data_IF_995121869658
#
_entry.id   IF_995121869658
#
_cell.length_a   1.000
_cell.length_b   1.000
_cell.length_c   1.000
_cell.angle_alpha   90.00
_cell.angle_beta   90.00
_cell.angle_gamma   90.00
#
_symmetry.space_group_name_H-M   'P 1'
#
loop_
_entity.id
_entity.type
_entity.pdbx_description
1 polymer ?
#
# COMPACT_ATOMS: atom_id res chain seq x y z
N UNK A 1 16.66 -9.25 2.62
CA UNK A 1 16.16 -7.79 1.58
C UNK A 1 17.08 -7.94 -0.14
N UNK A 2 16.67 -7.90 -1.16
CA UNK A 2 16.77 -7.90 -2.05
C UNK A 2 17.22 -6.02 -2.19
N UNK A 3 19.05 -5.75 -2.03
CA UNK A 3 19.07 -4.45 -2.06
C UNK A 3 18.69 -3.55 -3.16
N UNK A 4 17.84 -2.24 -2.96
CA UNK A 4 17.48 -1.49 -4.28
C UNK A 4 18.51 -1.46 -5.06
N UNK A 5 18.33 -1.55 -6.19
CA UNK A 5 18.48 -1.27 -7.57
C UNK A 5 19.28 0.24 -7.86
N UNK A 6 20.26 -0.08 -7.62
CA UNK A 6 20.38 2.00 -7.74
C UNK A 6 20.89 2.29 -9.35
N UNK A 7 20.17 3.08 -9.74
CA UNK A 7 20.69 3.29 -11.22
C UNK A 7 21.26 5.04 -11.16
N UNK A 8 22.03 5.19 -12.20
CA UNK A 8 22.54 6.48 -12.56
C UNK A 8 21.40 7.31 -13.10
N UNK A 9 20.84 8.72 -12.84
CA UNK A 9 19.83 9.62 -12.96
C UNK A 9 20.80 10.21 -14.35
N UNK A 10 20.04 9.75 -16.08
CA UNK A 10 20.88 10.13 -17.01
C UNK A 10 20.01 11.57 -17.56
N UNK A 11 18.83 11.90 -17.17
CA UNK A 11 18.19 13.23 -17.90
C UNK A 11 18.10 14.30 -17.01
N UNK A 12 17.77 15.61 -17.51
CA UNK A 12 18.12 16.84 -17.34
C UNK A 12 17.05 17.50 -16.93
N UNK A 13 15.63 16.48 -17.96
CA UNK A 13 14.15 17.43 -17.34
C UNK A 13 13.11 16.29 -17.18
N UNK A 14 12.27 16.33 -16.63
CA UNK A 14 11.15 15.38 -16.62
C UNK A 14 9.62 16.17 -17.40
N UNK A 15 9.29 16.01 -18.26
CA UNK A 15 7.62 16.27 -19.05
C UNK A 15 6.85 15.14 -18.97
N UNK A 16 5.75 15.61 -19.22
CA UNK A 16 4.40 15.28 -19.95
C UNK A 16 3.58 15.68 -21.08
N UNK A 17 3.15 14.81 -21.86
CA UNK A 17 2.89 15.10 -23.42
C UNK A 17 1.60 14.46 -23.43
N UNK A 18 0.24 15.16 -23.29
CA UNK A 18 -0.58 14.80 -24.34
C UNK A 18 -1.19 14.55 -25.18
N UNK A 19 -1.70 12.80 -25.11
CA UNK A 19 -2.00 12.20 -26.59
C UNK A 19 -3.66 11.39 -26.52
N UNK A 20 -3.51 10.62 -27.31
CA UNK A 20 -5.37 10.06 -27.28
C UNK A 20 -5.07 8.91 -26.35
N UNK A 21 -4.26 8.50 -26.10
CA UNK A 21 -4.54 7.52 -25.23
C UNK A 21 -4.25 7.96 -23.00
N UNK A 22 -3.39 9.40 -23.16
CA UNK A 22 -3.57 10.41 -21.51
C UNK A 22 -2.70 10.93 -21.87
N UNK A 23 -1.84 11.31 -20.63
CA UNK A 23 -0.47 11.65 -20.47
C UNK A 23 0.70 10.56 -20.18
N UNK A 24 1.76 10.82 -21.22
CA UNK A 24 2.81 9.77 -21.70
C UNK A 24 4.15 10.84 -21.01
N UNK A 25 4.88 10.55 -19.71
CA UNK A 25 5.94 11.06 -19.48
C UNK A 25 7.05 10.63 -20.25
N UNK A 26 8.26 11.65 -20.25
CA UNK A 26 9.15 11.72 -20.92
C UNK A 26 10.53 12.32 -19.89
N UNK A 27 11.91 11.43 -20.13
CA UNK A 27 12.93 12.33 -19.59
C UNK A 27 13.70 12.87 -20.68
N UNK A 28 13.80 13.74 -20.51
CA UNK A 28 14.15 14.66 -22.09
C UNK A 28 13.49 14.72 -22.79
N UNK A 29 14.38 13.89 -23.87
CA UNK A 29 13.62 13.32 -25.44
C UNK A 29 12.85 11.72 -24.87
N UNK A 30 13.21 10.98 -24.36
CA UNK A 30 13.30 9.57 -24.21
C UNK A 30 11.76 9.10 -23.32
N UNK A 31 11.36 8.61 -23.99
CA UNK A 31 9.68 8.09 -23.21
C UNK A 31 10.01 6.90 -22.10
N UNK A 32 9.21 7.32 -21.24
CA UNK A 32 9.77 6.72 -19.87
C UNK A 32 8.84 5.32 -20.18
N UNK A 33 9.72 4.01 -20.00
CA UNK A 33 9.31 2.79 -19.97
C UNK A 33 9.39 2.06 -18.34
N UNK A 34 8.49 1.52 -17.94
CA UNK A 34 8.43 1.02 -16.84
C UNK A 34 9.52 -0.11 -17.41
N UNK A 35 9.64 -1.20 -15.42
CA UNK A 35 10.41 -2.28 -15.91
C UNK A 35 10.39 -3.51 -16.67
N UNK A 36 9.07 -3.85 -16.90
CA UNK A 36 8.25 -5.04 -18.12
C UNK A 36 8.61 -4.00 -18.95
N UNK A 37 8.82 -2.89 -19.34
CA UNK A 37 8.59 -2.01 -20.65
C UNK A 37 7.54 -1.42 -21.03
N UNK A 38 7.06 -1.89 -20.46
CA UNK A 38 5.24 -0.93 -20.36
C UNK A 38 6.17 0.23 -20.58
N UNK A 39 4.92 1.37 -21.48
CA UNK A 39 4.82 2.78 -21.52
C UNK A 39 4.20 3.11 -20.05
N UNK A 40 4.66 4.51 -19.41
CA UNK A 40 4.15 5.25 -18.32
C UNK A 40 2.88 5.95 -18.93
N UNK A 41 2.27 6.07 -18.66
CA UNK A 41 0.96 6.60 -19.39
C UNK A 41 -0.20 6.49 -17.89
N UNK A 42 -0.64 8.14 -17.73
CA UNK A 42 -1.69 8.20 -16.89
C UNK A 42 -3.09 8.55 -17.84
N UNK A 43 -4.05 8.60 -17.06
CA UNK A 43 -5.43 9.36 -17.51
C UNK A 43 -5.49 10.65 -17.39
N UNK A 44 -5.05 11.20 -16.31
CA UNK A 44 -5.27 12.52 -15.78
C UNK A 44 -3.84 13.39 -15.25
N UNK A 45 -4.04 14.76 -15.85
CA UNK A 45 -2.82 15.52 -15.82
C UNK A 45 -2.51 15.97 -14.25
N UNK A 46 -3.25 15.77 -13.50
CA UNK A 46 -2.81 16.01 -12.02
C UNK A 46 -1.50 14.33 -11.36
N UNK A 47 -2.11 13.48 -11.96
CA UNK A 47 -0.87 12.34 -12.03
C UNK A 47 -0.03 12.84 -12.63
N UNK A 48 0.16 12.95 -14.18
CA UNK A 48 0.91 13.45 -14.61
C UNK A 48 2.35 14.42 -14.28
N UNK A 49 1.67 15.42 -13.99
CA UNK A 49 2.25 16.76 -12.87
C UNK A 49 3.22 16.07 -11.65
N UNK A 50 2.22 15.05 -10.77
CA UNK A 50 2.91 14.37 -9.73
C UNK A 50 4.38 13.73 -10.42
N UNK A 51 4.24 13.07 -11.12
CA UNK A 51 5.43 11.91 -11.44
C UNK A 51 6.21 12.07 -12.00
N UNK A 52 5.91 14.02 -13.13
CA UNK A 52 7.09 14.36 -13.19
C UNK A 52 7.49 14.91 -12.14
N UNK A 53 7.16 15.46 -11.32
CA UNK A 53 8.18 16.30 -10.01
C UNK A 53 8.53 15.38 -9.90
N UNK A 54 8.22 13.87 -9.11
CA UNK A 54 8.67 12.85 -8.67
C UNK A 54 10.14 12.71 -9.27
N UNK A 55 10.02 12.01 -10.58
CA UNK A 55 11.38 11.84 -11.54
C UNK A 55 12.61 13.35 -11.77
N UNK A 56 11.85 14.62 -11.90
CA UNK A 56 12.52 15.72 -11.92
C UNK A 56 13.48 15.90 -10.79
N UNK A 57 12.88 15.15 -9.31
CA UNK A 57 13.72 15.31 -7.89
C UNK A 57 14.33 13.99 -7.77
N UNK A 58 14.28 12.86 -8.65
CA UNK A 58 15.30 11.69 -7.94
C UNK A 58 16.16 11.99 -8.79
N UNK A 59 17.21 11.51 -7.76
CA UNK A 59 18.80 11.52 -7.98
C UNK A 59 19.20 12.90 -7.94
N UNK A 60 18.81 14.14 -7.36
CA UNK A 60 19.44 15.40 -7.62
C UNK A 60 20.21 15.78 -8.39
N UNK A 61 21.53 15.56 -9.79
CA UNK A 61 21.82 16.00 -10.73
C UNK A 61 22.40 14.66 -10.92
N UNK A 62 21.77 14.94 -12.82
CA UNK A 62 22.03 14.22 -13.61
C UNK A 62 24.01 13.70 -13.39
N UNK A 63 23.77 11.73 -13.52
CA UNK A 63 24.94 11.17 -12.70
C UNK A 63 25.05 10.85 -11.35
N UNK A 64 24.22 11.72 -10.89
CA UNK A 64 23.73 10.81 -9.12
C UNK A 64 23.08 9.62 -9.74
N UNK A 65 22.97 8.99 -8.05
CA UNK A 65 22.00 7.81 -7.58
C UNK A 65 20.65 8.08 -7.56
N UNK A 66 19.88 7.28 -7.92
CA UNK A 66 18.07 7.15 -7.40
C UNK A 66 17.59 5.74 -7.45
N UNK A 67 16.90 5.28 -6.62
CA UNK A 67 16.18 3.72 -6.53
C UNK A 67 14.49 4.81 -6.68
N UNK A 68 14.10 3.30 -7.06
CA UNK A 68 12.69 2.93 -7.43
C UNK A 68 12.01 3.87 -5.85
N UNK A 69 12.83 3.74 -4.90
CA UNK A 69 12.48 3.52 -3.62
C UNK A 69 11.88 5.54 -3.26
N UNK A 70 12.89 6.23 -4.55
CA UNK A 70 12.25 7.86 -4.46
C UNK A 70 11.83 7.92 -5.52
N UNK A 71 10.59 6.87 -5.95
CA UNK A 71 9.24 7.41 -7.03
C UNK A 71 8.22 6.42 -6.43
N UNK A 72 7.54 6.41 -5.41
CA UNK A 72 6.35 6.11 -5.10
C UNK A 72 5.29 6.15 -5.97
N UNK A 73 4.96 7.20 -6.24
CA UNK A 73 3.96 7.23 -7.50
C UNK A 73 4.00 6.13 -8.43
N UNK A 74 5.31 6.52 -9.64
CA UNK A 74 5.61 5.69 -10.17
C UNK A 74 6.03 4.17 -10.17
N UNK A 75 5.95 3.55 -8.47
CA UNK A 75 5.98 2.44 -8.52
C UNK A 75 4.37 1.55 -8.37
N UNK A 76 3.55 2.87 -7.76
CA UNK A 76 1.75 2.85 -7.83
C UNK A 76 1.22 2.21 -9.31
N UNK A 77 1.82 3.25 -10.31
CA UNK A 77 1.22 3.15 -11.09
C UNK A 77 2.21 2.12 -12.48
N UNK A 78 3.32 1.89 -12.00
CA UNK A 78 3.82 0.73 -12.21
C UNK A 78 3.01 -0.85 -12.24
N UNK A 79 2.48 -0.93 -11.03
CA UNK A 79 1.32 -1.72 -10.47
C UNK A 79 0.30 -1.92 -11.21
N UNK A 80 -0.76 -0.59 -11.14
CA UNK A 80 -1.85 -0.32 -12.23
C UNK A 80 -1.42 -0.88 -13.89
N UNK A 81 -0.03 -0.61 -14.39
CA UNK A 81 -0.39 -0.61 -15.64
C UNK A 81 0.13 -1.92 -16.11
N UNK A 82 1.36 -2.84 -15.58
CA UNK A 82 1.94 -4.25 -15.57
C UNK A 82 1.23 -5.32 -14.75
N UNK A 83 0.20 -5.25 -13.94
CA UNK A 83 -0.22 -6.07 -12.89
C UNK A 83 -1.38 -6.23 -12.69
N UNK A 84 -1.92 -4.68 -12.76
CA UNK A 84 -3.64 -5.10 -12.25
C UNK A 84 -4.05 -5.15 -13.80
N UNK A 85 -4.17 -3.88 -14.21
CA UNK A 85 -4.73 -4.37 -15.68
C UNK A 85 -4.70 -5.29 -16.55
N UNK A 86 -3.39 -5.95 -16.57
CA UNK A 86 -3.35 -7.37 -17.59
C UNK A 86 -3.65 -8.53 -17.05
N UNK A 87 -4.38 -8.49 -15.56
CA UNK A 87 -5.00 -9.27 -14.98
C UNK A 87 -5.78 -9.55 -13.70
N UNK A 88 -6.65 -8.26 -14.00
CA UNK A 88 -7.16 -8.20 -12.57
C UNK A 88 -7.33 -9.37 -11.32
N UNK A 89 -7.98 -10.29 -12.13
CA UNK A 89 -8.45 -11.87 -11.42
C UNK A 89 -7.25 -12.51 -10.41
N UNK A 90 -6.37 -12.32 -11.47
CA UNK A 90 -5.18 -13.14 -11.02
C UNK A 90 -4.85 -11.92 -9.70
N UNK A 91 -4.26 -10.63 -9.58
CA UNK A 91 -4.07 -10.12 -8.78
C UNK A 91 -4.98 -10.37 -7.49
N UNK A 92 -6.60 -10.16 -7.41
CA UNK A 92 -7.71 -10.33 -6.50
C UNK A 92 -7.11 -11.91 -6.07
N UNK A 93 -6.93 -13.05 -6.37
CA UNK A 93 -6.46 -14.23 -6.21
C UNK A 93 -5.15 -14.11 -5.31
N UNK A 94 -4.55 -13.53 -5.76
CA UNK A 94 -3.07 -13.17 -4.82
C UNK A 94 -3.47 -12.57 -2.97
N UNK A 95 -4.43 -11.46 -3.48
CA UNK A 95 -4.95 -10.65 -2.47
C UNK A 95 -5.68 -11.71 -1.10
N UNK A 96 -6.41 -12.19 -1.71
CA UNK A 96 -7.41 -13.37 -0.75
C UNK A 96 -7.06 -13.72 0.39
N UNK A 97 -5.78 -14.52 -0.08
CA UNK A 97 -4.88 -15.51 1.29
C UNK A 97 -4.47 -14.49 2.40
N UNK A 98 -4.38 -13.79 2.54
CA UNK A 98 -3.92 -12.60 3.50
C UNK A 98 -4.96 -12.79 4.45
N UNK A 99 -6.62 -12.92 3.80
CA UNK A 99 -7.70 -12.66 5.15
C UNK A 99 -7.77 -13.17 5.98
N UNK A 100 -7.17 -14.58 5.47
CA UNK A 100 -6.68 -15.78 6.60
C UNK A 100 -5.18 -15.31 8.02
N UNK A 101 -4.21 -14.31 7.37
CA UNK A 101 -3.66 -14.10 7.94
C UNK A 101 -3.71 -12.43 7.89
N UNK A 102 -5.37 -12.18 8.42
CA UNK A 102 -5.57 -11.14 8.69
C UNK A 102 -4.72 -10.16 10.07
N UNK A 103 -4.40 -9.25 10.17
CA UNK A 103 -3.38 -8.69 11.30
C UNK A 103 -4.25 -8.92 12.27
N UNK A 104 -5.38 -8.46 12.25
CA UNK A 104 -6.41 -8.00 13.81
C UNK A 104 -7.25 -8.98 14.81
N UNK A 105 -6.81 -10.23 13.90
CA UNK A 105 -7.27 -11.50 14.19
C UNK A 105 -6.23 -12.40 14.75
N UNK A 106 -4.98 -11.73 15.03
CA UNK A 106 -4.15 -13.00 15.81
C UNK A 106 -3.30 -11.59 17.19
N UNK A 107 -4.09 -11.69 18.44
CA UNK A 107 -3.91 -11.30 19.25
C UNK A 107 -3.12 -12.24 20.21
N UNK A 108 -1.71 -11.13 21.05
CA UNK A 108 -1.09 -11.19 22.02
C UNK A 108 -1.85 -12.39 23.22
N UNK A 109 -1.24 -12.78 23.80
CA UNK A 109 -1.36 -13.34 24.82
C UNK A 109 -0.80 -12.76 26.48
N UNK A 110 0.11 -12.24 26.07
CA UNK A 110 1.15 -11.29 27.01
C UNK A 110 1.75 -10.28 26.33
N UNK A 111 2.68 -9.16 27.10
CA UNK A 111 2.09 -8.96 28.13
C UNK A 111 0.50 -8.25 28.03
N UNK A 112 0.40 -8.00 29.32
CA UNK A 112 -1.02 -7.66 29.59
C UNK A 112 -1.46 -6.22 29.12
N UNK A 113 -0.36 -5.23 28.94
CA UNK A 113 -0.37 -4.22 28.35
C UNK A 113 -1.01 -3.97 26.73
N UNK A 114 -0.05 -5.06 26.21
CA UNK A 114 -0.21 -5.11 24.73
C UNK A 114 -1.55 -6.18 24.71
N UNK A 115 -2.11 -6.73 25.48
CA UNK A 115 -2.93 -7.48 24.88
C UNK A 115 -4.19 -6.68 24.76
N UNK A 116 -4.44 -5.80 26.36
CA UNK A 116 -5.63 -4.37 26.29
C UNK A 116 -5.38 -3.41 25.34
N UNK A 117 -4.03 -3.04 24.61
CA UNK A 117 -4.08 -1.95 23.56
C UNK A 117 -4.60 -2.83 22.45
N UNK A 118 -4.62 -3.94 21.94
CA UNK A 118 -4.69 -4.71 20.94
C UNK A 118 -6.62 -4.76 20.89
N UNK A 119 -6.68 -5.12 22.37
CA UNK A 119 -8.60 -4.66 22.30
C UNK A 119 -9.13 -3.75 22.11
N UNK A 120 -8.44 -2.87 22.72
CA UNK A 120 -8.93 -1.57 23.07
C UNK A 120 -9.13 -0.71 21.13
N UNK A 121 -7.66 -1.31 20.64
CA UNK A 121 -7.63 -0.43 19.28
C UNK A 121 -8.12 -1.40 18.13
N UNK A 122 -8.18 -2.83 18.01
CA UNK A 122 -8.25 -3.73 17.00
C UNK A 122 -10.09 -4.35 17.03
N UNK A 123 -10.54 -4.40 18.46
CA UNK A 123 -11.57 -4.60 18.45
C UNK A 123 -12.75 -3.67 17.88
N UNK A 124 -12.82 -2.65 18.21
CA UNK A 124 -13.72 -1.42 16.93
C UNK A 124 -13.67 -1.59 15.77
N UNK A 125 -12.63 -1.88 15.35
CA UNK A 125 -12.48 -2.01 14.13
C UNK A 125 -12.83 -2.98 13.20
N UNK A 126 -12.56 -4.29 14.11
CA UNK A 126 -12.99 -5.88 13.87
C UNK A 126 -14.84 -5.62 13.62
N UNK A 127 -15.08 -5.45 14.29
CA UNK A 127 -16.46 -4.80 14.71
C UNK A 127 -17.52 -3.89 13.97
N UNK A 128 -16.63 -3.42 13.22
CA UNK A 128 -17.16 -2.23 12.41
C UNK A 128 -17.28 -2.85 10.78
N UNK A 129 -15.78 -3.42 10.71
CA UNK A 129 -15.76 -4.26 9.40
C UNK A 129 -16.91 -5.01 9.36
N UNK A 130 -16.99 -5.98 10.09
CA UNK A 130 -18.41 -7.25 10.72
C UNK A 130 -19.47 -6.60 10.28
N UNK A 131 -19.72 -5.58 10.78
CA UNK A 131 -21.27 -4.54 10.43
C UNK A 131 -21.12 -4.20 9.02
N UNK A 132 -19.91 -3.81 8.66
CA UNK A 132 -20.40 -2.66 7.32
C UNK A 132 -20.32 -3.65 6.23
N UNK A 133 -19.39 -5.00 6.21
CA UNK A 133 -19.24 -6.09 5.05
C UNK A 133 -20.67 -7.08 5.41
N UNK A 134 -21.28 -6.73 6.49
CA UNK A 134 -22.32 -8.47 7.31
C UNK A 134 -21.28 -9.99 7.35
N UNK A 135 -20.07 -9.70 8.07
CA UNK A 135 -19.41 -10.83 8.30
C UNK A 135 -19.04 -11.02 9.47
N UNK A 136 -18.29 -12.30 9.37
CA UNK A 136 -17.53 -12.35 10.81
C UNK A 136 -16.04 -12.94 11.00
N UNK A 137 -15.28 -12.09 11.81
CA UNK A 137 -14.29 -12.85 11.69
C UNK A 137 -13.41 -13.74 13.23
N UNK A 138 -13.38 -14.80 12.53
CA UNK A 138 -12.64 -15.56 13.91
C UNK A 138 -11.49 -15.06 14.27
N UNK A 139 -11.45 -15.25 15.43
CA UNK A 139 -9.96 -14.15 15.99
C UNK A 139 -9.38 -15.01 17.02
N UNK A 140 -8.39 -15.39 17.12
CA UNK A 140 -7.39 -16.36 17.77
C UNK A 140 -6.05 -15.97 18.74
N UNK A 141 -5.97 -16.43 19.74
CA UNK A 141 -4.46 -16.09 20.66
C UNK A 141 -3.29 -16.67 19.88
N UNK A 142 -2.12 -16.47 20.41
CA UNK A 142 -0.97 -16.96 19.54
C UNK A 142 -0.61 -17.40 18.26
N UNK A 143 -0.14 -17.96 17.99
CA UNK A 143 0.40 -18.32 16.53
C UNK A 143 -0.19 -19.07 15.79
N UNK A 144 -0.45 -20.00 15.78
CA UNK A 144 -1.75 -20.81 15.38
C UNK A 144 -2.48 -20.65 14.47
N UNK A 145 -2.42 -20.92 12.80
CA UNK A 145 -3.28 -20.45 11.71
C UNK A 145 -4.15 -20.69 11.83
N UNK A 146 -5.56 -20.05 11.75
CA UNK A 146 -6.99 -19.64 11.52
C UNK A 146 -7.24 -20.24 10.06
N UNK A 147 -8.49 -20.51 9.69
CA UNK A 147 -9.01 -20.20 8.30
C UNK A 147 -10.48 -19.62 8.81
N UNK A 148 -10.76 -18.42 7.84
CA UNK A 148 -11.63 -17.66 8.16
C UNK A 148 -13.01 -18.27 7.31
N UNK A 149 -14.35 -17.95 7.63
CA UNK A 149 -15.06 -18.30 7.17
C UNK A 149 -15.50 -18.18 5.45
N UNK A 150 -15.95 -19.65 4.67
CA UNK A 150 -15.68 -19.17 3.18
C UNK A 150 -16.43 -18.28 2.81
N UNK A 151 -17.63 -17.90 3.81
CA UNK A 151 -18.38 -16.39 3.31
C UNK A 151 -18.28 -15.37 3.68
N UNK A 152 -17.05 -14.80 4.36
CA UNK A 152 -16.22 -14.11 5.08
C UNK A 152 -15.42 -13.54 3.92
N UNK A 153 -14.83 -14.72 3.36
CA UNK A 153 -13.74 -14.56 2.57
C UNK A 153 -14.25 -14.18 0.88
N UNK A 154 -15.19 -14.89 0.44
CA UNK A 154 -16.51 -14.24 -0.43
C UNK A 154 -16.76 -12.81 -0.80
N UNK A 155 -17.27 -12.35 0.94
CA UNK A 155 -17.62 -11.41 1.06
C UNK A 155 -17.02 -10.41 0.94
N UNK A 156 -15.13 -10.20 1.48
CA UNK A 156 -14.17 -9.61 0.91
C UNK A 156 -14.12 -9.60 -0.86
N UNK A 157 -13.92 -10.95 -1.43
CA UNK A 157 -13.78 -11.09 -2.77
C UNK A 157 -14.78 -10.10 -3.37
N UNK A 158 -16.32 -10.39 -2.71
CA UNK A 158 -17.10 -9.77 -3.78
C UNK A 158 -16.85 -8.16 -3.79
N UNK A 159 -16.41 -7.68 -2.41
CA UNK A 159 -16.43 -6.13 -2.37
C UNK A 159 -14.95 -6.07 -2.91
N UNK A 160 -13.89 -6.20 -2.92
CA UNK A 160 -12.67 -6.12 -3.94
C UNK A 160 -13.27 -5.97 -5.70
N UNK A 161 -14.16 -7.28 -6.33
CA UNK A 161 -14.27 -7.46 -7.67
C UNK A 161 -14.95 -5.95 -7.91
N UNK A 162 -15.44 -5.02 -6.82
CA UNK A 162 -16.10 -3.98 -7.42
C UNK A 162 -15.29 -2.68 -8.26
N UNK A 163 -14.42 -2.56 -7.17
CA UNK A 163 -13.34 -1.66 -6.97
C UNK A 163 -12.89 -1.33 -8.28
N UNK A 164 -12.56 -0.36 -8.66
CA UNK A 164 -11.83 0.28 -10.28
C UNK A 164 -10.32 -0.53 -10.14
N UNK A 165 -10.03 -0.36 -11.47
CA UNK A 165 -8.10 -1.04 -11.62
C UNK A 165 -7.07 0.20 -10.38
N UNK A 166 -7.88 1.04 -10.46
CA UNK A 166 -7.08 2.07 -9.75
C UNK A 166 -6.97 1.81 -7.95
N UNK A 167 -8.38 1.46 -7.73
CA UNK A 167 -8.63 1.15 -6.11
C UNK A 167 -7.86 0.35 -6.03
N UNK A 168 -8.03 -1.08 -7.02
CA UNK A 168 -7.56 -2.61 -6.58
C UNK A 168 -5.75 -2.04 -6.33
N UNK A 169 -5.39 -1.10 -7.17
CA UNK A 169 -3.70 -0.76 -7.52
C UNK A 169 -3.56 -0.21 -5.67
N UNK A 170 -4.01 0.07 -5.26
CA UNK A 170 -4.21 0.79 -4.04
C UNK A 170 -4.25 -0.11 -2.87
N UNK A 171 -4.93 -1.01 -3.00
CA UNK A 171 -5.37 -2.19 -2.03
C UNK A 171 -4.02 -3.26 -2.46
N UNK A 172 -3.52 -3.50 -3.49
CA UNK A 172 -2.49 -4.21 -4.20
C UNK A 172 -1.00 -3.64 -3.53
N UNK A 173 -1.24 -2.13 -3.10
CA UNK A 173 -0.02 -1.70 -2.67
C UNK A 173 -0.31 -1.38 -1.13
N UNK A 174 -1.70 -1.68 -0.50
CA UNK A 174 -1.25 -0.91 0.98
C UNK A 174 -1.31 -2.02 2.13
N UNK A 175 -2.49 -3.54 1.82
CA UNK A 175 -2.62 -4.54 2.60
C UNK A 175 -1.18 -5.03 2.87
N UNK A 176 -0.06 -5.48 2.16
CA UNK A 176 1.34 -5.91 2.13
C UNK A 176 1.91 -4.99 3.22
N UNK A 177 1.34 -3.51 2.99
CA UNK A 177 2.40 -2.95 3.99
C UNK A 177 1.29 -2.71 5.65
N UNK A 178 0.54 -2.55 5.57
CA UNK A 178 -0.50 -2.85 6.27
C UNK A 178 -0.37 -4.46 7.13
N UNK A 179 -0.28 -5.15 6.23
CA UNK A 179 -0.63 -6.88 6.74
C UNK A 179 -2.07 -7.13 7.11
N UNK A 180 -3.38 -6.16 6.60
CA UNK A 180 -4.39 -6.10 7.19
C UNK A 180 -5.15 -5.59 5.74
N UNK A 181 -6.04 -6.41 5.04
CA UNK A 181 -7.41 -6.15 5.03
C UNK A 181 -8.38 -4.79 5.71
N UNK A 182 -8.70 -5.19 6.70
CA UNK A 182 -9.80 -4.50 7.61
C UNK A 182 -9.54 -2.88 7.33
N UNK A 183 -8.20 -2.64 8.03
CA UNK A 183 -7.13 -1.72 8.06
C UNK A 183 -7.17 -0.77 6.61
N UNK A 184 -6.83 -1.74 5.24
CA UNK A 184 -6.89 -1.12 4.73
C UNK A 184 -7.92 -0.50 3.92
N UNK A 185 -9.30 -1.62 3.98
CA UNK A 185 -10.21 -0.93 3.97
C UNK A 185 -11.08 0.31 4.95
N UNK A 186 -10.37 0.19 6.10
CA UNK A 186 -11.04 1.44 6.93
C UNK A 186 -10.04 2.66 6.59
N UNK A 187 -9.45 2.34 5.65
CA UNK A 187 -8.74 3.93 5.22
C UNK A 187 -8.96 4.33 4.21
N UNK A 188 -9.57 3.06 3.18
CA UNK A 188 -10.11 3.48 2.09
C UNK A 188 -11.37 4.13 2.49
N UNK A 189 -12.32 3.15 2.62
CA UNK A 189 -13.55 4.08 3.40
C UNK A 189 -13.50 5.14 4.27
N UNK A 190 -12.46 6.02 4.64
CA UNK A 190 -11.92 6.80 5.53
C UNK A 190 -12.21 6.88 7.07
N UNK A 191 -12.77 5.21 7.46
CA UNK A 191 -13.18 5.25 8.34
C UNK A 191 -11.77 5.39 9.91
N UNK A 192 -10.58 5.18 8.85
CA UNK A 192 -9.34 5.60 9.39
C UNK A 192 -8.23 6.66 8.22
N UNK A 193 -7.35 7.60 9.42
CA UNK A 193 -6.95 8.43 8.60
C UNK A 193 -5.34 7.47 8.75
N UNK A 194 -4.63 7.20 7.30
CA UNK A 194 -3.12 6.96 7.27
C UNK A 194 -2.50 6.67 8.22
N UNK A 195 -2.39 7.70 8.91
CA UNK A 195 -1.54 7.59 10.59
C UNK A 195 -2.42 6.56 11.30
N UNK A 196 -3.29 6.50 11.76
CA UNK A 196 -4.31 5.45 12.57
C UNK A 196 -4.26 4.17 12.10
N UNK A 197 -4.27 3.87 10.82
CA UNK A 197 -3.98 2.55 10.48
C UNK A 197 -2.89 2.07 10.26
N UNK A 198 -1.35 3.29 10.15
CA UNK A 198 0.12 2.55 10.61
C UNK A 198 0.34 2.72 11.76
N UNK A 199 -0.43 3.14 12.47
CA UNK A 199 -0.40 3.38 14.36
C UNK A 199 -1.05 1.73 14.59
N UNK A 200 -2.24 1.17 13.95
CA UNK A 200 -2.75 0.34 14.28
C UNK A 200 -2.04 -0.99 14.05
N UNK A 201 -1.53 -0.97 12.89
CA UNK A 201 -0.62 -2.39 12.43
C UNK A 201 0.54 -2.75 12.96
N UNK A 202 1.31 -0.88 13.02
CA UNK A 202 2.37 -1.41 13.85
C UNK A 202 2.72 -1.30 15.39
N UNK A 203 1.29 -1.60 15.91
CA UNK A 203 0.96 -1.41 17.00
C UNK A 203 2.25 -2.44 18.58
N UNK A 204 2.28 -3.45 17.44
CA UNK A 204 3.39 -4.29 18.71
C UNK A 204 4.47 -3.76 18.52
N UNK A 205 5.12 -3.62 17.76
CA UNK A 205 6.15 -3.20 17.25
C UNK A 205 6.35 -1.86 18.24
N UNK A 206 5.66 -0.96 18.28
CA UNK A 206 5.49 0.04 19.09
C UNK A 206 5.65 0.05 20.80
N UNK A 207 4.75 -0.88 21.13
CA UNK A 207 4.93 -1.22 22.75
C UNK A 207 6.14 -2.45 22.75
N UNK A 208 6.44 -3.25 21.88
CA UNK A 208 7.92 -3.66 21.98
C UNK A 208 9.54 -2.75 22.45
N UNK A 209 9.02 -1.72 21.64
CA UNK A 209 10.11 -1.10 21.35
C UNK A 209 10.20 -0.12 23.11
N UNK A 210 8.80 0.61 23.85
CA UNK A 210 9.26 0.88 24.80
C UNK A 210 9.72 -0.15 25.92
N UNK A 211 9.44 -1.54 25.73
CA UNK A 211 9.45 -2.48 27.15
C UNK A 211 10.95 -2.41 26.86
N UNK A 212 11.74 -2.76 25.56
CA UNK A 212 12.86 -3.40 25.36
C UNK A 212 14.01 -2.33 25.11
N UNK A 213 13.29 -1.15 24.58
CA UNK A 213 14.35 -0.10 24.43
C UNK A 213 13.92 0.11 22.62
N UNK A 214 14.64 1.04 22.51
CA UNK A 214 14.63 1.82 20.58
C UNK A 214 15.65 0.81 20.25
N UNK A 215 15.63 0.60 18.67
CA UNK A 215 16.30 0.12 17.15
C UNK A 215 16.30 1.20 16.48
N UNK A 216 16.91 2.08 16.05
CA UNK A 216 16.97 3.07 15.33
C UNK A 216 16.87 2.50 13.72
N UNK A 217 17.28 1.26 13.52
CA UNK A 217 17.01 0.52 12.07
C UNK A 217 15.72 0.19 12.16
N UNK A 218 15.00 -0.08 13.27
CA UNK A 218 13.75 -0.35 13.01
C UNK A 218 12.76 0.51 12.82
N UNK A 219 13.17 1.52 13.59
CA UNK A 219 12.39 3.33 13.33
C UNK A 219 12.71 3.49 11.87
N UNK A 220 13.92 3.66 11.89
CA UNK A 220 13.60 3.79 9.99
C UNK A 220 12.97 3.32 8.91
N UNK A 221 13.30 2.28 9.53
CA UNK A 221 12.60 0.99 8.38
C UNK A 221 10.62 1.61 8.52
N UNK A 222 10.17 1.64 9.91
CA UNK A 222 8.49 2.27 10.25
C UNK A 222 8.74 3.97 9.74
N UNK A 223 9.65 4.36 9.56
CA UNK A 223 8.98 5.84 9.17
C UNK A 223 9.33 5.64 7.43
N UNK A 224 9.92 4.55 6.75
CA UNK A 224 9.75 4.31 6.13
C UNK A 224 8.42 3.59 5.40
N UNK A 225 8.19 2.79 6.02
CA UNK A 225 6.66 1.99 5.98
C UNK A 225 5.44 3.27 6.06
N UNK A 226 5.49 4.39 6.93
CA UNK A 226 4.34 5.48 7.21
C UNK A 226 4.54 6.17 6.35
N UNK A 227 5.67 6.87 5.40
CA UNK A 227 5.63 7.47 4.34
C UNK A 227 5.21 6.89 2.97
N UNK A 228 5.56 5.21 3.01
CA UNK A 228 4.82 4.68 1.70
C UNK A 228 2.98 4.68 2.09
N UNK A 229 2.66 4.53 3.10
CA UNK A 229 1.30 4.07 3.07
C UNK A 229 0.49 5.32 2.96
N UNK A 230 1.37 6.52 3.37
CA UNK A 230 0.75 8.11 2.88
C UNK A 230 0.85 8.22 1.86
N UNK A 231 1.84 8.05 0.78
CA UNK A 231 1.87 8.06 -0.30
C UNK A 231 1.05 7.19 -1.27
N UNK A 232 0.67 6.33 -0.65
CA UNK A 232 -0.54 4.99 -1.30
C UNK A 232 -1.68 5.44 -1.11
N UNK A 233 -2.19 6.40 0.18
CA UNK A 233 -3.22 7.26 0.63
C UNK A 233 -3.41 8.34 -0.57
N UNK A 234 -2.47 9.23 -0.73
CA UNK A 234 -2.39 10.53 -1.93
C UNK A 234 -2.46 9.90 -2.98
N UNK A 235 -2.37 9.22 -3.28
CA UNK A 235 -3.18 8.46 -4.54
C UNK A 235 -3.90 8.48 -5.56
N UNK A 236 -5.05 7.88 -4.26
CA UNK A 236 -6.57 7.79 -4.52
C UNK A 236 -6.75 9.22 -4.83
N UNK A 237 -6.03 10.32 -4.15
CA UNK A 237 -6.77 11.26 -4.18
C UNK A 237 -6.38 11.91 -5.81
N UNK A 238 -5.34 11.68 -5.98
CA UNK A 238 -4.69 12.21 -7.86
C UNK A 238 -5.81 11.37 -8.65
N UNK A 239 -6.05 10.09 -8.00
CA UNK A 239 -6.95 9.28 -9.25
C UNK A 239 -8.48 9.92 -8.92
N UNK A 240 -8.90 10.62 -8.03
CA UNK A 240 -10.32 10.86 -8.08
C UNK A 240 -10.48 11.92 -8.35
N UNK A 241 -9.53 13.15 -8.81
CA UNK A 241 -9.37 14.32 -9.12
C UNK A 241 -9.64 14.48 -10.84
#
# INVERSE_FOLDING_TARGET
>A
MNKPLKLRRFWDKATYIKDDDGFRIYLDKQLLRLPQKSILTVSNETLAKRIVDEWQNAGCKKGDIFSFDTLPITRIISTLIEKIKPDRKKYIDVLLPYVNGELLCYRAEKPKQLVNKQNQLWQPILQWIEEFLHITFRVTKGVMPIVQDKQTINKIKTYIMRLSDEELTFFAVIIPLLGSFVLSIAIFERKLSAQEGFEYAYLDEHIQSQIWGYDAEQQQRLNLIQKEINECVDYLEYVNN
#
